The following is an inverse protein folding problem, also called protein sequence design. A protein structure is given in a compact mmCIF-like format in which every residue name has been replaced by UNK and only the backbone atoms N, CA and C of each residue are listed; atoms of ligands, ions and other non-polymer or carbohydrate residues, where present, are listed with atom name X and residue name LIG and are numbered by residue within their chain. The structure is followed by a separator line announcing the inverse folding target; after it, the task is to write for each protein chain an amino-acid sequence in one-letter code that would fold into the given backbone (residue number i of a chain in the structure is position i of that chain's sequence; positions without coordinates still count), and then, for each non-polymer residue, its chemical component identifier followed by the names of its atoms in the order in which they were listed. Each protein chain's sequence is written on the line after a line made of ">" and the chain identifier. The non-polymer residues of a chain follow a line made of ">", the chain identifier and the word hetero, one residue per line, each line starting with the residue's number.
data_IF_358736589999
#
_entry.id   IF_358736589999
#
_cell.length_a   1.000
_cell.length_b   1.000
_cell.length_c   1.000
_cell.angle_alpha   90.00
_cell.angle_beta   90.00
_cell.angle_gamma   90.00
#
_symmetry.space_group_name_H-M   'P 1'
#
loop_
_entity.id
_entity.type
_entity.pdbx_description
1 polymer ?
#
# COMPACT_ATOMS: atom_id res chain seq x y z
N UNK A 1 19.18 12.03 20.58
CA UNK A 1 19.26 13.37 20.22
C UNK A 1 17.74 14.23 20.63
N UNK A 2 18.08 15.77 20.74
CA UNK A 2 17.10 15.98 21.18
C UNK A 2 16.88 17.43 20.75
N UNK A 3 17.15 17.69 19.71
CA UNK A 3 16.76 18.72 18.41
C UNK A 3 15.95 18.08 17.21
N UNK A 4 14.87 18.34 16.85
CA UNK A 4 14.79 17.68 15.24
C UNK A 4 15.75 17.22 14.73
N UNK A 5 15.41 16.37 13.80
CA UNK A 5 16.38 16.08 12.87
C UNK A 5 16.13 17.27 11.59
N UNK A 6 17.44 17.00 11.26
CA UNK A 6 18.02 18.64 9.78
C UNK A 6 18.39 17.64 8.60
N UNK A 7 18.48 18.16 7.68
CA UNK A 7 18.57 17.34 5.95
C UNK A 7 20.09 17.48 6.40
N UNK A 8 20.95 17.54 7.28
CA UNK A 8 23.00 17.68 7.14
C UNK A 8 22.75 16.13 8.04
N UNK A 9 21.45 15.79 8.60
CA UNK A 9 21.73 14.34 9.45
C UNK A 9 20.86 13.18 8.86
N UNK A 10 20.46 13.88 8.02
CA UNK A 10 19.88 13.05 6.96
C UNK A 10 20.91 11.93 6.15
N UNK A 11 21.39 13.00 5.67
CA UNK A 11 23.04 12.75 4.73
C UNK A 11 23.76 12.36 4.87
N UNK A 12 23.99 11.92 6.55
CA UNK A 12 24.65 11.08 7.48
C UNK A 12 24.98 9.66 6.35
N UNK A 13 26.45 9.23 6.07
CA UNK A 13 25.86 7.54 5.60
C UNK A 13 25.68 6.25 7.16
N UNK A 14 25.71 6.72 7.58
CA UNK A 14 25.19 5.33 8.71
C UNK A 14 23.35 6.05 8.92
N UNK A 15 22.84 6.95 8.06
CA UNK A 15 21.53 7.07 8.57
C UNK A 15 20.81 6.58 6.85
N UNK A 16 21.94 6.91 5.96
CA UNK A 16 21.11 6.27 4.43
C UNK A 16 21.32 4.53 4.60
N UNK A 17 22.20 4.04 5.14
CA UNK A 17 23.03 2.59 5.05
C UNK A 17 21.37 2.20 6.02
N UNK A 18 20.80 2.58 6.98
CA UNK A 18 19.46 2.49 8.04
C UNK A 18 18.74 2.41 7.30
N UNK A 19 17.86 3.30 6.87
CA UNK A 19 17.14 3.39 6.18
C UNK A 19 16.60 2.45 4.84
N UNK A 20 17.95 2.24 4.18
CA UNK A 20 17.84 1.42 3.06
C UNK A 20 17.63 -0.20 3.84
N UNK A 21 18.39 -0.67 5.04
CA UNK A 21 18.32 -1.59 5.73
C UNK A 21 16.67 -1.81 6.38
N UNK A 22 16.34 -0.66 6.70
CA UNK A 22 14.94 -0.22 7.22
C UNK A 22 14.01 -1.08 6.14
N UNK A 23 14.44 -0.16 5.22
CA UNK A 23 13.12 -0.93 3.75
C UNK A 23 13.29 -2.07 3.12
N UNK A 24 14.64 -2.42 3.34
CA UNK A 24 14.56 -3.88 2.70
C UNK A 24 13.56 -4.91 3.90
N UNK A 25 13.56 -4.49 5.38
CA UNK A 25 12.71 -5.35 6.08
C UNK A 25 11.46 -5.41 6.25
N UNK A 26 10.84 -4.16 5.56
CA UNK A 26 9.18 -4.12 4.90
C UNK A 26 8.65 -5.30 4.72
N UNK A 27 7.72 -6.07 5.12
CA UNK A 27 6.97 -7.30 4.78
C UNK A 27 5.52 -6.64 4.46
N UNK A 28 4.93 -6.22 4.58
CA UNK A 28 4.04 -5.29 4.17
C UNK A 28 3.47 -4.24 4.74
N UNK A 29 2.48 -3.20 3.39
CA UNK A 29 2.35 -2.33 3.81
C UNK A 29 0.50 -2.50 3.40
N UNK A 30 -0.13 -1.17 4.50
CA UNK A 30 -1.99 -0.71 4.43
C UNK A 30 -1.69 0.01 3.82
N UNK A 31 -2.93 0.82 2.96
CA UNK A 31 -3.50 2.22 2.69
C UNK A 31 -3.79 3.08 4.36
N UNK A 32 -4.02 2.50 5.06
CA UNK A 32 -4.45 3.09 6.23
C UNK A 32 -4.19 2.09 7.72
N UNK A 33 -3.74 2.74 8.73
CA UNK A 33 -3.68 2.02 9.88
C UNK A 33 -4.65 1.10 10.70
N UNK A 34 -5.83 1.28 10.14
CA UNK A 34 -6.59 0.99 10.63
C UNK A 34 -6.94 -0.40 9.39
N UNK A 35 -6.53 -0.82 8.62
CA UNK A 35 -6.39 -1.99 8.42
C UNK A 35 -5.28 -2.80 8.47
N UNK A 36 -4.20 -1.89 8.89
CA UNK A 36 -2.96 -2.37 9.14
C UNK A 36 -3.18 -3.04 10.73
N UNK A 37 -4.00 -2.39 11.76
CA UNK A 37 -4.43 -3.39 12.74
C UNK A 37 -4.98 -3.97 12.84
N UNK A 38 -6.24 -4.21 12.20
CA UNK A 38 -6.72 -5.58 11.69
C UNK A 38 -6.17 -6.57 11.08
N UNK A 39 -5.43 -6.01 9.93
CA UNK A 39 -4.67 -7.46 9.68
C UNK A 39 -3.70 -8.22 10.74
N UNK A 40 -3.14 -7.12 11.64
CA UNK A 40 -2.25 -7.43 13.04
C UNK A 40 -3.23 -8.09 13.71
N UNK A 41 -4.23 -8.36 13.99
CA UNK A 41 -5.44 -8.59 14.80
C UNK A 41 -5.52 -10.19 14.28
N UNK A 42 -5.74 -9.96 12.90
CA UNK A 42 -6.48 -11.35 12.19
C UNK A 42 -5.00 -12.23 12.24
N UNK A 43 -4.49 -11.85 11.32
CA UNK A 43 -2.78 -12.75 11.27
C UNK A 43 -1.74 -13.08 12.48
N UNK A 44 -1.70 -12.23 13.57
CA UNK A 44 -0.98 -12.13 14.23
C UNK A 44 0.37 -11.59 14.28
N UNK A 45 1.38 -11.99 15.63
CA UNK A 45 2.73 -11.70 15.69
C UNK A 45 3.77 -12.19 14.43
N UNK A 46 3.39 -13.42 13.76
CA UNK A 46 4.18 -14.00 13.13
C UNK A 46 4.53 -13.30 11.62
N UNK A 47 3.30 -12.98 11.26
CA UNK A 47 2.72 -11.88 10.05
C UNK A 47 3.32 -10.94 9.71
N UNK A 48 3.06 -9.94 11.07
CA UNK A 48 3.69 -8.65 11.21
C UNK A 48 4.27 -8.71 12.53
N UNK A 49 5.54 -8.34 12.63
CA UNK A 49 5.90 -8.31 13.96
C UNK A 49 5.84 -6.82 14.30
N UNK A 50 5.89 -5.74 13.55
CA UNK A 50 5.86 -4.24 14.26
C UNK A 50 5.17 -3.54 12.95
N UNK A 51 4.82 -2.17 13.57
CA UNK A 51 4.11 -1.16 12.43
C UNK A 51 3.98 0.23 13.10
N UNK A 52 3.79 0.99 12.60
CA UNK A 52 3.67 2.59 12.72
C UNK A 52 2.04 2.58 12.60
N UNK A 53 1.83 2.80 13.88
CA UNK A 53 -0.10 3.09 13.99
C UNK A 53 0.18 4.01 15.20
N UNK A 54 -1.25 4.72 15.27
CA UNK A 54 -1.86 5.36 16.35
C UNK A 54 -2.24 4.56 17.46
N UNK A 55 -2.45 4.96 18.45
CA UNK A 55 -2.65 4.29 19.81
C UNK A 55 -3.72 4.05 19.72
N UNK A 56 -5.13 4.95 19.42
CA UNK A 56 -6.55 4.57 19.12
C UNK A 56 -6.65 3.16 18.05
N UNK A 57 -5.63 3.02 17.04
CA UNK A 57 -5.76 1.64 16.44
C UNK A 57 -5.45 0.44 17.22
N UNK A 58 -4.44 0.41 18.04
CA UNK A 58 -4.17 -0.35 19.00
C UNK A 58 -5.31 -0.72 20.60
N UNK A 59 -5.71 0.15 20.98
CA UNK A 59 -7.04 0.53 21.61
C UNK A 59 -8.38 -0.51 21.04
N UNK A 60 -8.76 -0.43 19.59
CA UNK A 60 -9.70 -0.63 18.99
C UNK A 60 -9.20 -1.97 18.49
N UNK A 61 -8.05 -2.30 18.08
CA UNK A 61 -8.04 -4.17 17.47
C UNK A 61 -6.81 -4.70 18.15
N UNK A 62 -6.00 -3.79 19.24
CA UNK A 62 -5.07 -4.65 20.11
C UNK A 62 -5.34 -5.76 20.68
N UNK A 63 -6.78 -6.09 21.64
CA UNK A 63 -6.92 -7.12 22.16
C UNK A 63 -6.08 -7.81 23.01
N UNK A 64 -4.60 -7.24 23.36
CA UNK A 64 -4.02 -7.81 24.90
C UNK A 64 -2.74 -8.41 23.47
N UNK A 65 -3.27 -8.84 22.20
CA UNK A 65 -1.96 -9.30 21.39
C UNK A 65 -1.03 -7.98 20.80
N UNK A 66 -1.54 -6.91 20.15
CA UNK A 66 -0.90 -5.62 19.89
C UNK A 66 -0.83 -4.60 21.12
N UNK A 67 0.38 -4.34 21.37
CA UNK A 67 0.93 -3.56 22.38
C UNK A 67 1.60 -2.18 21.32
N UNK A 68 1.01 -0.91 22.41
CA UNK A 68 2.24 -0.16 21.67
C UNK A 68 3.76 -0.15 22.24
N UNK A 69 4.33 0.80 21.63
CA UNK A 69 6.03 0.65 22.03
C UNK A 69 6.01 1.92 21.46
N UNK A 70 6.46 2.44 22.75
CA UNK A 70 7.20 3.99 22.78
C UNK A 70 8.68 4.14 22.85
N UNK A 71 9.11 5.17 21.28
CA UNK A 71 10.73 4.82 21.01
C UNK A 71 11.82 5.54 22.04
N UNK A 72 12.33 5.22 23.51
CA UNK A 72 13.31 5.52 24.35
C UNK A 72 13.77 7.08 23.79
N UNK A 73 14.05 7.00 22.74
CA UNK A 73 14.08 8.40 21.87
C UNK A 73 13.48 9.51 21.64
N UNK A 74 12.44 9.07 21.52
CA UNK A 74 11.39 9.86 21.71
C UNK A 74 10.66 9.48 20.07
N UNK A 75 9.09 10.58 19.89
CA UNK A 75 8.80 10.20 18.93
C UNK A 75 8.31 11.38 18.79
N UNK A 76 6.98 11.26 17.20
CA UNK A 76 6.40 12.78 17.00
C UNK A 76 4.85 12.31 17.61
N UNK A 77 3.54 13.38 17.80
CA UNK A 77 2.56 13.10 17.89
C UNK A 77 1.47 13.79 16.60
N UNK A 78 0.24 12.81 16.59
CA UNK A 78 -0.40 13.41 15.09
C UNK A 78 -1.19 14.59 16.01
N UNK A 79 -0.79 15.87 15.86
CA UNK A 79 -1.93 16.98 16.27
C UNK A 79 -2.82 17.21 15.64
N UNK A 80 -3.51 16.55 14.48
CA UNK A 80 -4.64 16.96 13.67
C UNK A 80 -5.56 18.04 13.49
N UNK A 81 -4.15 19.16 13.19
CA UNK A 81 -4.43 20.46 12.85
C UNK A 81 -5.78 20.91 12.17
N UNK A 82 -6.98 21.44 12.52
CA UNK A 82 -7.96 22.11 11.79
C UNK A 82 -7.59 23.72 11.28
N UNK A 83 -7.68 23.70 10.12
CA UNK A 83 -6.98 25.20 9.28
C UNK A 83 -8.73 25.76 8.35
N UNK A 84 -8.94 27.08 8.78
CA UNK A 84 -9.79 27.40 8.03
C UNK A 84 -9.31 28.20 6.81
N UNK A 85 -9.84 27.94 6.01
CA UNK A 85 -9.18 28.53 4.64
C UNK A 85 -9.72 29.70 4.51
N UNK A 86 -8.85 31.00 4.51
CA UNK A 86 -9.31 32.23 4.22
C UNK A 86 -10.35 32.71 2.56
N UNK A 87 -10.41 31.92 1.73
CA UNK A 87 -11.34 32.45 0.72
C UNK A 87 -12.34 31.49 0.68
N UNK A 88 -13.23 30.97 1.77
CA UNK A 88 -14.34 30.44 1.87
C UNK A 88 -15.40 31.60 2.57
N UNK A 89 -17.06 31.48 1.77
CA UNK A 89 -17.90 32.30 2.45
C UNK A 89 -18.03 32.66 3.94
N UNK A 90 -18.82 33.66 4.53
CA UNK A 90 -18.82 33.77 5.57
C UNK A 90 -19.24 33.29 6.36
N UNK A 91 -20.57 32.29 5.82
CA UNK A 91 -21.27 31.11 6.65
C UNK A 91 -20.52 29.74 6.83
N UNK A 92 -19.76 29.57 5.99
CA UNK A 92 -18.65 28.25 6.02
C UNK A 92 -17.71 28.45 7.02
N UNK A 93 -17.30 30.12 7.56
CA UNK A 93 -16.24 30.56 7.69
C UNK A 93 -16.60 30.37 9.31
N UNK A 94 -17.63 30.83 9.59
CA UNK A 94 -18.65 30.23 11.16
C UNK A 94 -18.88 29.28 11.00
N UNK A 95 -19.43 28.34 10.72
CA UNK A 95 -19.51 27.11 10.66
C UNK A 95 -18.21 26.08 10.77
N UNK A 96 -16.96 26.45 10.20
CA UNK A 96 -15.83 25.96 10.50
C UNK A 96 -14.72 25.94 11.81
N UNK A 97 -15.43 27.79 12.36
CA UNK A 97 -15.09 28.31 13.35
C UNK A 97 -15.85 27.77 14.63
N UNK A 98 -17.22 27.31 14.86
CA UNK A 98 -18.13 26.79 15.43
C UNK A 98 -17.28 25.08 15.47
N UNK A 99 -17.17 24.50 14.46
CA UNK A 99 -16.89 22.88 14.11
C UNK A 99 -15.31 22.96 15.36
N UNK A 100 -14.08 23.61 14.92
CA UNK A 100 -13.00 23.90 15.97
C UNK A 100 -13.62 24.25 17.02
N UNK A 101 -14.14 24.84 17.88
CA UNK A 101 -14.24 25.51 19.01
C UNK A 101 -15.15 24.39 20.01
N UNK A 102 -16.05 23.39 18.77
CA UNK A 102 -16.46 22.11 19.94
C UNK A 102 -15.67 21.55 19.93
N UNK A 103 -14.97 20.84 19.04
CA UNK A 103 -13.55 19.92 19.01
C UNK A 103 -12.66 20.02 20.29
N UNK A 104 -12.69 21.73 20.69
CA UNK A 104 -11.31 21.95 21.63
C UNK A 104 -12.46 21.79 23.50
N UNK A 105 -13.76 21.46 23.02
CA UNK A 105 -14.96 21.73 23.92
C UNK A 105 -14.66 20.51 24.88
N UNK A 106 -14.94 20.31 26.23
CA UNK A 106 -15.05 18.89 27.05
C UNK A 106 -15.81 17.89 26.19
N UNK A 107 -16.94 18.35 25.24
CA UNK A 107 -17.82 17.70 25.06
C UNK A 107 -17.11 16.84 23.75
N UNK A 108 -16.26 17.47 23.00
CA UNK A 108 -16.07 17.10 21.58
C UNK A 108 -14.39 16.79 22.62
N UNK A 109 -13.70 16.63 23.33
CA UNK A 109 -12.49 15.84 23.82
C UNK A 109 -12.86 14.69 24.52
N UNK A 110 -14.03 14.60 25.45
CA UNK A 110 -14.98 13.56 25.80
C UNK A 110 -15.17 12.02 24.80
N UNK A 111 -15.66 12.73 23.54
CA UNK A 111 -15.60 12.09 22.57
C UNK A 111 -14.10 11.63 21.81
N UNK A 112 -13.11 12.47 21.65
CA UNK A 112 -12.21 12.20 21.36
C UNK A 112 -11.29 11.28 22.24
N UNK A 113 -11.39 11.18 23.67
CA UNK A 113 -11.40 9.68 24.26
C UNK A 113 -11.55 8.82 24.46
N UNK A 114 -13.04 8.35 24.26
CA UNK A 114 -13.70 7.52 23.70
C UNK A 114 -13.81 6.89 22.34
N UNK A 115 -12.73 7.77 21.53
CA UNK A 115 -12.34 6.59 20.38
C UNK A 115 -11.07 6.52 20.34
N UNK A 116 -10.05 6.60 21.79
CA UNK A 116 -8.77 6.08 22.17
C UNK A 116 -7.85 7.21 21.66
N UNK A 117 -7.97 8.88 21.78
CA UNK A 117 -7.51 9.84 21.09
C UNK A 117 -7.14 10.65 22.71
N UNK A 118 -5.61 11.19 22.82
CA UNK A 118 -5.52 11.77 23.85
C UNK A 118 -6.03 13.19 24.17
N UNK A 119 -6.56 13.24 24.99
CA UNK A 119 -7.13 14.78 24.83
C UNK A 119 -6.08 16.00 25.17
N UNK A 120 -6.16 17.43 24.46
CA UNK A 120 -5.43 18.43 24.61
C UNK A 120 -6.34 19.47 25.19
N UNK A 121 -7.74 19.30 25.78
CA UNK A 121 -7.94 20.27 26.63
C UNK A 121 -8.09 19.39 28.28
N UNK A 122 -7.30 20.39 29.12
CA UNK A 122 -6.91 20.10 30.18
C UNK A 122 -8.15 20.07 31.31
N UNK A 123 -9.00 20.06 30.62
CA UNK A 123 -10.40 19.63 31.70
C UNK A 123 -11.00 18.74 31.70
N UNK A 124 -10.44 17.72 30.57
CA UNK A 124 -11.35 16.48 30.35
C UNK A 124 -9.96 15.64 30.46
N UNK A 125 -9.88 14.60 31.77
CA UNK A 125 -9.26 13.49 31.90
C UNK A 125 -9.33 12.42 31.11
N UNK A 126 -7.77 12.06 30.99
CA UNK A 126 -8.04 10.46 29.81
C UNK A 126 -8.71 9.73 30.94
N UNK A 127 -9.79 8.84 30.33
CA UNK A 127 -10.27 7.46 31.00
C UNK A 127 -10.65 6.29 29.60
N UNK A 128 -10.79 5.27 30.27
CA UNK A 128 -10.67 3.97 29.08
C UNK A 128 -11.62 4.27 28.48
N UNK A 129 -11.47 3.96 26.73
CA UNK A 129 -10.45 2.93 26.81
C UNK A 129 -8.54 3.39 26.73
N UNK A 130 -8.49 4.67 26.97
CA UNK A 130 -6.76 5.06 27.05
C UNK A 130 -6.37 4.89 28.60
N UNK A 131 -6.18 2.97 28.91
CA UNK A 131 -6.11 2.72 29.79
C UNK A 131 -4.62 1.56 29.86
N UNK A 132 -3.59 0.90 31.02
CA UNK A 132 -2.96 0.01 30.72
C UNK A 132 -3.64 -1.52 30.35
N UNK A 133 -5.50 -1.46 30.44
CA UNK A 133 -6.07 -2.71 30.18
C UNK A 133 -5.69 -2.46 28.72
N UNK A 134 -6.05 -1.41 27.75
CA UNK A 134 -5.78 -1.38 26.40
C UNK A 134 -4.41 -1.31 25.65
N UNK A 135 -3.37 -1.46 26.86
CA UNK A 135 -1.65 -1.46 26.86
C UNK A 135 -1.58 0.29 26.86
N UNK A 136 -2.41 1.10 26.42
CA UNK A 136 -1.32 2.34 26.94
C UNK A 136 -1.19 3.36 28.03
N UNK A 137 0.10 3.11 27.95
CA UNK A 137 0.59 4.39 29.10
C UNK A 137 0.82 5.52 28.93
N UNK A 138 -0.27 6.60 29.58
CA UNK A 138 -0.46 7.70 29.96
C UNK A 138 0.82 8.74 29.79
N UNK A 139 1.60 7.72 30.45
CA UNK A 139 3.18 8.67 31.09
C UNK A 139 4.01 8.69 29.82
N UNK A 140 3.17 7.91 28.46
CA UNK A 140 4.57 8.19 27.54
C UNK A 140 3.89 8.73 26.28
N UNK A 141 4.80 8.86 24.89
CA UNK A 141 5.84 9.23 25.12
C UNK A 141 6.66 10.27 25.87
N UNK A 142 7.86 9.57 26.53
CA UNK A 142 8.28 10.75 27.73
C UNK A 142 9.03 11.93 26.85
N UNK A 143 9.42 11.82 25.80
CA UNK A 143 9.96 12.43 24.68
C UNK A 143 9.59 12.80 23.45
N UNK A 144 9.01 13.88 23.14
CA UNK A 144 7.92 14.30 22.15
C UNK A 144 8.58 15.54 20.86
N UNK A 145 9.68 14.81 19.86
CA UNK A 145 9.39 15.97 19.18
C UNK A 145 8.79 16.80 18.30
N UNK A 146 9.63 18.17 17.98
CA UNK A 146 9.16 19.44 17.30
C UNK A 146 8.93 18.70 16.20
N UNK A 147 8.17 18.80 14.96
CA UNK A 147 7.25 19.03 13.31
C UNK A 147 9.46 18.79 13.01
N UNK A 148 9.76 18.15 12.20
CA UNK A 148 10.77 18.82 11.22
C UNK A 148 10.86 19.67 10.20
N UNK A 149 11.91 20.63 10.03
CA UNK A 149 11.53 21.47 9.21
C UNK A 149 11.31 21.00 7.52
N UNK A 150 10.72 22.09 6.18
CA UNK A 150 10.45 21.29 5.38
C UNK A 150 12.27 21.19 4.22
N UNK A 151 13.11 21.61 4.56
CA UNK A 151 14.31 21.26 3.94
C UNK A 151 14.56 19.47 4.42
N UNK A 152 14.45 18.85 5.60
CA UNK A 152 14.33 18.07 6.18
C UNK A 152 13.43 17.07 5.64
N UNK A 153 12.23 17.16 5.77
CA UNK A 153 11.21 16.73 4.78
C UNK A 153 11.85 16.18 3.50
N UNK A 154 12.17 17.51 2.77
CA UNK A 154 12.72 17.34 1.29
C UNK A 154 13.82 16.05 1.11
N UNK A 155 14.77 16.39 1.97
CA UNK A 155 15.90 15.44 2.29
C UNK A 155 15.40 14.01 3.27
N UNK A 156 14.27 13.74 3.68
CA UNK A 156 13.65 12.54 3.85
C UNK A 156 12.96 11.95 2.31
N UNK A 157 12.08 12.80 2.03
CA UNK A 157 11.71 12.16 0.71
C UNK A 157 13.06 11.75 -0.51
N UNK A 158 13.79 12.27 -0.85
CA UNK A 158 14.61 12.22 -1.94
C UNK A 158 15.59 10.87 -1.21
N UNK A 159 16.19 11.07 0.36
CA UNK A 159 16.33 9.39 0.69
C UNK A 159 15.93 8.15 0.31
N UNK A 160 14.51 8.62 0.89
CA UNK A 160 13.43 7.62 0.54
C UNK A 160 13.62 6.81 -0.86
N UNK A 161 13.37 8.03 -1.50
CA UNK A 161 13.03 7.73 -3.19
C UNK A 161 14.36 7.16 -3.53
N UNK A 162 15.73 7.53 -2.95
CA UNK A 162 16.77 6.96 -3.81
C UNK A 162 16.77 5.58 -2.75
N UNK A 163 16.34 5.39 -1.44
CA UNK A 163 16.57 4.24 -1.36
C UNK A 163 15.62 2.84 -1.74
N UNK A 164 14.18 3.28 -2.68
CA UNK A 164 13.95 2.55 -3.60
C UNK A 164 14.00 1.23 -3.94
N UNK A 165 13.40 0.13 -4.02
CA UNK A 165 14.21 -1.42 -4.77
C UNK A 165 13.52 -0.73 -5.88
N UNK A 166 14.14 -1.87 -6.63
CA UNK A 166 13.57 -1.74 -8.32
C UNK A 166 12.30 -3.04 -8.26
N UNK A 167 11.74 -2.97 -9.26
CA UNK A 167 10.36 -3.78 -9.11
C UNK A 167 10.63 -4.67 -10.12
N UNK A 168 10.66 -5.97 -9.87
CA UNK A 168 10.08 -6.72 -11.14
C UNK A 168 8.78 -7.03 -10.77
N UNK A 169 8.09 -6.31 -11.66
CA UNK A 169 6.38 -6.82 -12.20
C UNK A 169 6.14 -7.75 -13.26
N UNK A 170 5.14 -8.23 -13.03
CA UNK A 170 4.37 -9.69 -13.67
C UNK A 170 2.83 -8.87 -14.14
N UNK A 171 2.45 -8.48 -15.06
CA UNK A 171 1.34 -8.10 -15.21
C UNK A 171 0.52 -9.14 -15.85
N UNK A 172 -0.21 -9.63 -15.72
CA UNK A 172 -1.64 -10.85 -15.99
C UNK A 172 -2.61 -10.15 -16.43
N UNK A 173 -3.00 -10.13 -17.59
CA UNK A 173 -3.55 -9.51 -18.28
C UNK A 173 -4.89 -10.33 -18.78
N UNK A 174 -6.12 -10.55 -18.36
CA UNK A 174 -7.30 -11.27 -18.87
C UNK A 174 -8.01 -11.09 -20.63
N UNK A 175 -7.47 -11.77 -21.07
CA UNK A 175 -7.74 -11.38 -22.63
C UNK A 175 -9.17 -12.64 -22.85
N UNK A 176 -10.32 -13.25 -22.20
CA UNK A 176 -10.94 -14.30 -22.34
C UNK A 176 -12.17 -13.39 -23.03
N UNK A 177 -12.85 -13.90 -23.60
CA UNK A 177 -14.30 -13.63 -24.29
C UNK A 177 -14.93 -12.75 -23.53
N UNK A 178 -15.25 -12.60 -22.35
CA UNK A 178 -16.15 -11.76 -21.09
C UNK A 178 -15.10 -10.24 -21.45
N UNK A 179 -13.78 -10.16 -21.67
CA UNK A 179 -13.32 -8.77 -21.94
C UNK A 179 -14.10 -7.90 -23.20
N UNK A 180 -14.63 -8.68 -24.03
CA UNK A 180 -15.05 -7.68 -24.90
C UNK A 180 -15.78 -6.69 -24.69
N UNK A 181 -15.49 -5.72 -25.48
CA UNK A 181 -16.02 -4.51 -25.64
C UNK A 181 -15.41 -3.30 -24.87
N UNK A 182 -16.07 -2.23 -23.82
CA UNK A 182 -15.43 -1.69 -22.94
C UNK A 182 -14.92 -2.26 -21.94
N UNK A 183 -14.44 -3.70 -21.43
CA UNK A 183 -13.67 -3.90 -20.40
C UNK A 183 -12.67 -3.96 -21.02
N UNK A 184 -12.39 -4.48 -22.20
CA UNK A 184 -10.80 -4.29 -23.02
C UNK A 184 -9.79 -3.80 -22.87
N UNK A 185 -10.55 -2.84 -23.20
CA UNK A 185 -10.16 -1.40 -23.50
C UNK A 185 -10.33 -0.89 -22.50
N UNK A 186 -10.68 -0.88 -20.93
CA UNK A 186 -10.60 -0.04 -19.82
C UNK A 186 -9.23 -0.62 -19.55
N UNK A 187 -9.31 -1.92 -19.69
CA UNK A 187 -8.21 -2.83 -19.14
C UNK A 187 -6.67 -2.50 -19.76
N UNK A 188 -6.91 -1.72 -21.17
CA UNK A 188 -5.74 -1.21 -21.66
C UNK A 188 -5.29 -0.21 -21.21
N UNK A 189 -6.15 0.80 -21.45
CA UNK A 189 -5.92 2.02 -21.00
C UNK A 189 -4.87 2.18 -19.54
N UNK A 190 -6.01 1.10 -18.34
CA UNK A 190 -5.38 0.87 -17.25
C UNK A 190 -4.06 0.17 -17.00
N UNK A 191 -3.51 -0.63 -17.99
CA UNK A 191 -2.47 -0.92 -18.01
C UNK A 191 -1.13 -0.31 -18.64
N UNK A 192 -2.28 0.81 -19.16
CA UNK A 192 -0.94 1.72 -20.22
C UNK A 192 -0.35 2.73 -19.01
N UNK A 193 -1.10 3.27 -18.26
CA UNK A 193 -1.34 4.05 -17.02
C UNK A 193 -0.74 3.80 -16.10
N UNK A 194 -0.44 2.50 -15.56
CA UNK A 194 0.28 1.76 -15.02
C UNK A 194 1.88 1.67 -15.33
N UNK A 195 2.00 1.72 -16.74
CA UNK A 195 3.19 1.49 -17.54
C UNK A 195 3.92 2.73 -17.17
N UNK A 196 3.39 3.84 -17.69
CA UNK A 196 3.97 5.34 -17.52
C UNK A 196 4.20 5.55 -16.27
N UNK A 197 3.73 4.97 -15.13
CA UNK A 197 4.14 5.46 -13.77
C UNK A 197 5.18 4.45 -12.78
N UNK A 198 6.03 3.90 -13.69
CA UNK A 198 6.65 2.88 -13.32
C UNK A 198 8.22 3.87 -13.58
N UNK A 199 9.27 3.31 -12.81
CA UNK A 199 10.27 3.90 -12.83
C UNK A 199 11.42 3.49 -13.81
N UNK A 200 12.00 3.65 -14.87
CA UNK A 200 12.90 3.79 -15.50
C UNK A 200 13.86 1.91 -15.51
N UNK A 201 14.44 2.06 -14.19
CA UNK A 201 15.18 0.93 -13.76
C UNK A 201 14.18 -0.73 -13.13
N UNK A 202 13.12 0.06 -13.00
CA UNK A 202 11.90 -1.55 -13.32
C UNK A 202 11.80 -2.34 -14.74
N UNK A 203 11.41 -2.99 -13.91
CA UNK A 203 11.05 -4.57 -14.70
C UNK A 203 9.99 -5.10 -14.97
N UNK A 204 9.28 -5.24 -16.02
CA UNK A 204 8.12 -5.70 -16.23
C UNK A 204 8.13 -7.06 -17.18
N UNK A 205 7.19 -8.05 -16.76
CA UNK A 205 6.62 -8.62 -17.91
C UNK A 205 5.38 -8.63 -17.91
N UNK A 206 4.67 -8.84 -19.00
CA UNK A 206 3.29 -8.85 -19.49
C UNK A 206 2.86 -10.52 -19.92
N UNK A 207 1.86 -10.54 -19.58
CA UNK A 207 1.48 -12.32 -19.60
C UNK A 207 -0.13 -12.31 -19.96
N UNK A 208 -0.71 -12.10 -20.97
CA UNK A 208 -2.21 -12.15 -21.60
C UNK A 208 -2.78 -13.95 -21.23
N UNK A 209 -3.20 -13.79 -20.99
CA UNK A 209 -4.69 -15.58 -20.12
C UNK A 209 -5.14 -15.30 -20.95
N UNK A 210 -5.83 -16.19 -21.93
CA UNK A 210 -7.38 -16.85 -22.43
C UNK A 210 -7.49 -17.93 -21.63
N UNK A 211 -7.84 -18.75 -22.79
CA UNK A 211 -7.65 -20.41 -22.64
C UNK A 211 -6.44 -20.99 -22.25
N UNK A 212 -5.22 -20.11 -22.25
CA UNK A 212 -3.90 -20.23 -21.55
C UNK A 212 -3.26 -19.06 -21.65
N UNK A 213 -2.48 -18.44 -20.31
CA UNK A 213 -1.43 -18.11 -20.65
C UNK A 213 0.14 -17.84 -21.84
N UNK A 214 0.00 -16.72 -22.36
CA UNK A 214 1.01 -16.39 -23.02
C UNK A 214 1.98 -15.49 -22.77
N UNK A 215 3.40 -15.18 -22.70
CA UNK A 215 4.20 -13.70 -22.73
C UNK A 215 4.26 -12.75 -23.74
N UNK A 216 3.38 -12.21 -23.50
CA UNK A 216 3.34 -10.80 -24.39
C UNK A 216 4.64 -10.15 -24.70
N UNK A 217 5.14 -9.60 -23.52
CA UNK A 217 6.29 -9.06 -22.93
C UNK A 217 7.11 -9.66 -22.15
N UNK A 218 8.26 -10.12 -22.65
CA UNK A 218 9.10 -11.02 -22.03
C UNK A 218 10.04 -9.82 -20.83
N UNK A 219 10.29 -10.51 -19.89
CA UNK A 219 10.92 -9.16 -18.74
C UNK A 219 12.04 -8.85 -19.13
N UNK A 220 11.43 -7.08 -19.39
CA UNK A 220 12.10 -6.51 -20.36
C UNK A 220 12.19 -4.60 -18.83
N UNK A 221 13.29 -3.94 -18.97
CA UNK A 221 13.75 -2.75 -18.36
C UNK A 221 12.54 -1.73 -19.15
N UNK A 222 11.79 -1.12 -18.33
CA UNK A 222 10.92 -0.28 -18.56
C UNK A 222 11.73 1.00 -19.08
N UNK A 223 13.14 1.60 -19.09
CA UNK A 223 13.02 2.92 -19.45
C UNK A 223 13.04 3.31 -20.56
N UNK A 224 13.79 2.55 -21.83
CA UNK A 224 13.89 3.12 -23.14
C UNK A 224 12.67 2.33 -23.87
N UNK A 225 12.02 0.89 -23.05
CA UNK A 225 11.53 0.00 -24.04
C UNK A 225 10.31 0.27 -23.76
N UNK A 226 9.82 1.90 -22.98
CA UNK A 226 8.27 1.75 -22.50
C UNK A 226 7.49 2.35 -23.39
N UNK A 227 7.74 3.01 -24.62
CA UNK A 227 6.86 2.98 -25.93
C UNK A 227 6.34 1.61 -26.08
N UNK A 228 7.39 0.79 -26.51
CA UNK A 228 7.27 -0.68 -26.95
C UNK A 228 6.33 -1.81 -26.48
N UNK A 229 6.29 -1.54 -24.85
CA UNK A 229 5.44 -2.13 -23.67
C UNK A 229 4.05 -1.53 -24.28
N UNK A 230 4.15 -0.30 -24.15
CA UNK A 230 2.61 0.77 -24.36
C UNK A 230 1.75 -0.19 -25.60
N UNK A 231 2.48 0.08 -26.88
CA UNK A 231 1.98 -0.24 -27.96
C UNK A 231 1.53 -1.99 -27.84
N UNK A 232 2.59 -3.22 -27.21
CA UNK A 232 2.28 -4.01 -27.18
C UNK A 232 0.74 -4.24 -26.12
N UNK A 233 0.49 -3.84 -24.96
CA UNK A 233 -0.22 -3.58 -24.56
C UNK A 233 -2.18 -2.88 -25.36
N UNK A 234 -1.50 -2.13 -26.13
CA UNK A 234 -2.67 -1.59 -27.34
C UNK A 234 -2.98 -2.60 -28.12
N UNK A 235 -2.26 -3.17 -28.30
CA UNK A 235 -2.02 -4.28 -29.85
C UNK A 235 -3.24 -5.32 -29.44
N UNK A 236 -3.76 -5.70 -27.84
CA UNK A 236 -4.50 -6.92 -26.87
C UNK A 236 -5.58 -7.15 -27.16
N UNK A 237 -6.40 -7.94 -27.99
CA UNK A 237 -7.92 -8.42 -28.09
C UNK A 237 -8.23 -9.34 -27.23
N UNK A 238 -9.74 -9.49 -27.20
CA UNK A 238 -10.26 -10.45 -26.04
C UNK A 238 -10.86 -11.34 -27.02
N UNK A 239 -10.59 -12.72 -26.24
CA UNK A 239 -11.31 -14.03 -27.24
C UNK A 239 -10.95 -15.25 -26.29
N UNK A 240 -11.48 -16.50 -26.23
CA UNK A 240 -11.63 -17.63 -25.55
C UNK A 240 -11.95 -17.89 -24.41
N UNK A 241 -11.11 -18.66 -23.67
CA UNK A 241 -12.31 -18.91 -22.08
C UNK A 241 -11.07 -18.34 -20.82
N UNK A 242 -10.83 -18.70 -19.86
CA UNK A 242 -9.80 -17.99 -18.73
C UNK A 242 -9.33 -18.83 -18.14
N UNK A 243 -7.50 -19.10 -18.01
CA UNK A 243 -7.12 -19.88 -17.63
C UNK A 243 -6.26 -18.84 -16.30
N UNK A 244 -7.11 -18.49 -15.40
CA UNK A 244 -6.05 -17.81 -14.50
C UNK A 244 -5.32 -18.09 -13.30
N UNK A 245 -5.51 -19.43 -13.09
CA UNK A 245 -4.80 -20.28 -11.92
C UNK A 245 -3.05 -20.67 -12.81
N UNK A 246 -3.58 -21.06 -13.78
CA UNK A 246 -2.08 -21.36 -15.12
C UNK A 246 -1.35 -19.90 -15.16
N UNK A 247 -2.02 -18.93 -15.59
CA UNK A 247 -1.55 -17.64 -15.62
C UNK A 247 -0.39 -16.89 -14.47
N UNK A 248 -0.93 -17.12 -13.13
CA UNK A 248 -0.55 -17.11 -11.90
C UNK A 248 0.81 -17.73 -11.90
N UNK A 249 0.18 -19.07 -11.54
CA UNK A 249 1.42 -19.99 -11.91
C UNK A 249 2.97 -19.47 -13.10
N UNK A 250 2.45 -19.19 -14.62
CA UNK A 250 3.48 -18.80 -15.19
C UNK A 250 4.25 -17.24 -14.71
N UNK A 251 3.13 -16.43 -13.72
CA UNK A 251 3.70 -15.13 -13.48
C UNK A 251 4.66 -15.37 -12.50
N UNK A 252 4.69 -16.02 -11.78
CA UNK A 252 5.26 -16.78 -10.64
C UNK A 252 6.52 -17.12 -11.06
N UNK A 253 6.61 -18.41 -11.98
CA UNK A 253 8.01 -18.93 -12.50
C UNK A 253 8.56 -17.73 -13.23
N UNK A 254 7.82 -16.83 -13.66
CA UNK A 254 9.28 -15.97 -14.38
C UNK A 254 10.11 -15.13 -13.28
N UNK A 255 8.88 -15.10 -12.25
CA UNK A 255 9.77 -14.14 -11.15
C UNK A 255 10.23 -14.69 -10.05
N UNK A 256 10.54 -16.03 -9.93
CA UNK A 256 11.36 -16.86 -9.51
C UNK A 256 12.53 -17.38 -10.18
N UNK A 257 12.81 -17.23 -11.71
CA UNK A 257 13.56 -17.53 -12.71
C UNK A 257 14.78 -16.00 -12.75
N UNK A 258 13.96 -14.70 -12.38
CA UNK A 258 14.69 -13.43 -12.27
C UNK A 258 15.79 -14.03 -11.63
N UNK A 259 16.88 -13.20 -12.10
CA UNK A 259 18.50 -13.06 -11.42
C UNK A 259 18.65 -12.16 -10.46
N UNK A 260 17.97 -11.05 -10.40
CA UNK A 260 17.57 -9.85 -9.66
C UNK A 260 17.22 -10.48 -7.95
N UNK A 261 17.89 -10.23 -6.85
CA UNK A 261 17.41 -10.95 -5.86
C UNK A 261 16.97 -9.34 -4.73
N UNK A 262 17.39 -8.23 -5.23
CA UNK A 262 17.43 -6.86 -5.14
C UNK A 262 16.34 -6.16 -5.61
N UNK A 263 15.67 -6.33 -6.33
CA UNK A 263 14.45 -6.11 -6.27
C UNK A 263 13.49 -6.49 -5.82
N UNK A 264 11.80 -5.81 -5.56
CA UNK A 264 10.65 -6.45 -5.41
C UNK A 264 9.99 -7.22 -6.21
N UNK A 265 9.28 -8.41 -5.89
CA UNK A 265 8.69 -9.11 -6.92
C UNK A 265 7.26 -8.89 -6.98
N UNK A 266 6.55 -8.15 -7.74
CA UNK A 266 5.14 -8.04 -7.86
C UNK A 266 4.65 -8.54 -8.84
N UNK A 267 2.87 -9.40 -8.48
CA UNK A 267 2.34 -9.58 -9.54
C UNK A 267 0.98 -8.86 -9.76
N UNK A 268 0.83 -8.40 -10.83
CA UNK A 268 -1.06 -7.44 -10.58
C UNK A 268 -1.54 -8.35 -11.61
N UNK A 269 -2.67 -8.54 -11.48
CA UNK A 269 -3.79 -9.51 -11.68
C UNK A 269 -5.22 -8.28 -12.10
N UNK A 270 -5.70 -8.71 -13.47
CA UNK A 270 -6.31 -7.80 -13.95
C UNK A 270 -7.57 -8.87 -14.67
N UNK A 271 -8.59 -9.04 -13.93
CA UNK A 271 -9.45 -10.20 -14.81
C UNK A 271 -11.09 -9.40 -14.58
N UNK A 272 -12.00 -10.04 -15.13
CA UNK A 272 -13.09 -10.08 -15.34
C UNK A 272 -14.24 -11.09 -14.66
N UNK A 273 -13.57 -12.35 -14.95
CA UNK A 273 -13.99 -13.85 -14.92
C UNK A 273 -13.70 -14.55 -13.51
N UNK A 274 -14.17 -15.45 -14.09
CA UNK A 274 -14.13 -16.95 -13.07
C UNK A 274 -13.40 -17.53 -14.38
N UNK A 275 -12.38 -18.39 -13.10
CA UNK A 275 -11.45 -19.59 -13.92
C UNK A 275 -11.90 -20.73 -14.57
N UNK A 276 -12.17 -21.04 -15.93
CA UNK A 276 -12.91 -22.28 -16.35
C UNK A 276 -11.93 -22.90 -17.35
N UNK A 277 -10.94 -22.64 -17.59
CA UNK A 277 -10.14 -23.39 -18.36
C UNK A 277 -8.67 -23.87 -17.36
N UNK A 278 -8.19 -23.51 -16.61
CA UNK A 278 -6.76 -23.85 -16.04
C UNK A 278 -6.64 -25.48 -15.72
N UNK A 279 -5.50 -25.96 -16.01
CA UNK A 279 -5.57 -27.32 -15.61
C UNK A 279 -5.02 -27.38 -14.02
N UNK A 280 -4.32 -26.16 -13.71
CA UNK A 280 -4.44 -26.12 -11.96
C UNK A 280 -5.64 -26.03 -11.44
N UNK A 281 -5.50 -26.48 -10.20
CA UNK A 281 -6.49 -25.93 -9.15
C UNK A 281 -6.27 -25.23 -8.36
N UNK A 282 -7.08 -24.01 -7.69
CA UNK A 282 -6.67 -22.72 -6.74
C UNK A 282 -6.47 -24.06 -5.33
N UNK A 283 -5.32 -23.65 -4.81
CA UNK A 283 -4.89 -24.47 -3.80
C UNK A 283 -3.41 -23.92 -2.65
N UNK A 284 -3.21 -24.45 -1.95
CA UNK A 284 -2.36 -24.72 -1.02
C UNK A 284 -0.83 -23.93 -1.80
N UNK A 285 -0.56 -25.27 -2.89
CA UNK A 285 0.62 -25.01 -3.76
C UNK A 285 0.37 -23.89 -4.58
N UNK A 286 -0.39 -23.52 -4.90
CA UNK A 286 -0.42 -22.95 -5.73
C UNK A 286 -0.40 -21.03 -5.07
N UNK A 287 -0.95 -21.09 -4.26
CA UNK A 287 -0.29 -20.17 -3.23
C UNK A 287 0.86 -20.02 -2.73
N UNK A 288 1.71 -21.07 -2.38
CA UNK A 288 2.64 -21.32 -2.05
C UNK A 288 4.01 -20.93 -3.13
N UNK A 289 3.69 -21.42 -4.59
CA UNK A 289 4.22 -20.88 -5.56
C UNK A 289 4.48 -19.62 -6.10
N UNK A 290 3.12 -19.25 -6.01
CA UNK A 290 2.97 -17.56 -6.41
C UNK A 290 3.42 -16.66 -5.26
N UNK A 291 3.32 -16.98 -3.51
CA UNK A 291 4.37 -15.73 -2.63
C UNK A 291 5.76 -16.81 -2.58
N UNK A 292 6.59 -17.24 -3.07
CA UNK A 292 7.71 -17.70 -3.37
C UNK A 292 8.75 -16.68 -3.48
N UNK A 293 9.53 -16.26 -2.71
CA UNK A 293 10.66 -15.28 -3.15
C UNK A 293 9.67 -13.53 -2.36
N UNK A 294 8.84 -13.59 -1.56
CA UNK A 294 8.47 -12.67 -0.95
C UNK A 294 7.28 -11.71 -2.09
N UNK A 295 7.08 -12.88 -3.41
CA UNK A 295 6.21 -12.10 -3.97
C UNK A 295 4.59 -11.08 -3.16
N UNK A 296 4.46 -10.10 -3.83
CA UNK A 296 3.11 -9.72 -3.28
C UNK A 296 2.36 -9.84 -4.75
N UNK A 297 0.85 -9.92 -4.17
CA UNK A 297 0.10 -10.24 -5.63
C UNK A 297 -1.41 -9.24 -5.82
N UNK A 298 -1.35 -8.50 -5.97
CA UNK A 298 -2.63 -7.30 -6.23
C UNK A 298 -3.72 -7.87 -7.30
N UNK A 299 -4.39 -8.02 -7.04
CA UNK A 299 -6.23 -8.52 -8.11
C UNK A 299 -7.17 -7.11 -8.11
N UNK A 300 -7.45 -7.02 -9.41
CA UNK A 300 -8.57 -6.85 -9.92
C UNK A 300 -8.96 -7.02 -10.56
N UNK A 301 -10.80 -6.74 -10.05
CA UNK A 301 -11.58 -7.27 -10.88
C UNK A 301 -12.54 -6.55 -11.55
N UNK A 302 -12.70 -6.75 -12.90
CA UNK A 302 -13.55 -5.52 -13.24
C UNK A 302 -14.82 -6.40 -13.57
N UNK A 303 -16.10 -5.68 -13.31
CA UNK A 303 -17.74 -5.59 -13.73
C UNK A 303 -17.61 -6.75 -12.46
N UNK A 304 -18.84 -7.03 -12.43
CA UNK A 304 -19.58 -7.89 -11.51
C UNK A 304 -19.43 -9.47 -11.67
N UNK A 305 -18.83 -9.91 -13.14
CA UNK A 305 -18.63 -11.53 -13.17
C UNK A 305 -17.60 -12.54 -12.84
N UNK A 306 -16.53 -11.25 -11.55
CA UNK A 306 -15.35 -11.77 -11.41
C UNK A 306 -15.52 -13.00 -9.83
N UNK A 307 -14.73 -13.84 -10.06
CA UNK A 307 -15.03 -14.29 -8.52
C UNK A 307 -13.73 -13.72 -7.58
N UNK A 308 -15.08 -12.50 -7.01
CA UNK A 308 -14.34 -11.73 -6.13
C UNK A 308 -13.94 -12.61 -4.40
N UNK A 309 -14.41 -13.66 -4.27
CA UNK A 309 -14.07 -14.47 -3.20
C UNK A 309 -12.40 -15.13 -3.16
N UNK A 310 -12.29 -15.55 -4.89
CA UNK A 310 -11.10 -16.17 -5.12
C UNK A 310 -9.60 -14.93 -5.02
N UNK A 311 -10.26 -13.27 -5.74
CA UNK A 311 -9.51 -12.41 -6.23
C UNK A 311 -8.93 -12.17 -4.59
N UNK A 312 -9.87 -11.68 -3.78
CA UNK A 312 -9.40 -11.37 -2.54
C UNK A 312 -8.87 -12.33 -1.32
N UNK A 313 -9.01 -13.78 -1.60
CA UNK A 313 -8.03 -14.84 -0.91
C UNK A 313 -6.77 -14.78 -1.68
N UNK A 314 -6.53 -14.86 -2.69
CA UNK A 314 -5.35 -14.95 -3.77
C UNK A 314 -4.46 -13.67 -2.93
N UNK A 315 -5.02 -12.46 -2.94
CA UNK A 315 -4.31 -11.16 -2.72
C UNK A 315 -3.77 -11.41 -0.93
N UNK A 316 -4.91 -11.52 -0.44
CA UNK A 316 -4.94 -11.56 1.16
C UNK A 316 -3.78 -13.00 1.44
N UNK A 317 -3.86 -14.04 0.56
CA UNK A 317 -2.59 -15.09 1.20
C UNK A 317 -1.39 -14.13 0.75
N UNK A 318 -1.07 -13.66 -0.51
CA UNK A 318 0.01 -13.20 -1.30
C UNK A 318 0.51 -11.63 -0.65
N UNK A 319 0.08 -10.93 0.62
CA UNK A 319 0.27 -10.04 1.48
C UNK A 319 0.09 -8.59 0.39
N UNK A 320 -0.79 -8.71 -0.47
CA UNK A 320 -1.27 -7.68 -1.42
C UNK A 320 -2.75 -7.41 -1.17
N UNK A 321 -3.74 -6.29 -1.33
CA UNK A 321 -5.00 -6.05 -2.14
C UNK A 321 -5.60 -6.22 -2.66
N UNK A 322 -6.77 -6.84 -2.70
CA UNK A 322 -7.81 -6.59 -3.70
C UNK A 322 -8.83 -5.11 -3.99
N UNK A 323 -8.31 -4.97 -5.47
CA UNK A 323 -9.62 -3.82 -5.80
C UNK A 323 -10.56 -4.12 -6.67
N UNK A 324 -11.63 -3.44 -7.05
CA UNK A 324 -13.16 -3.31 -7.67
C UNK A 324 -12.54 -2.24 -9.13
N UNK A 325 -12.21 -2.59 -10.57
CA UNK A 325 -11.44 -2.58 -11.32
C UNK A 325 -12.46 -1.05 -12.01
N UNK A 326 -11.76 0.03 -11.85
CA UNK A 326 -11.93 1.08 -12.37
C UNK A 326 -10.75 2.56 -12.62
N UNK A 327 -10.28 3.02 -13.06
CA UNK A 327 -9.38 3.84 -13.49
C UNK A 327 -8.88 4.72 -12.28
N UNK A 328 -9.31 4.64 -10.90
CA UNK A 328 -8.67 5.15 -9.61
C UNK A 328 -8.12 4.08 -9.38
N UNK A 329 -8.83 2.63 -9.09
CA UNK A 329 -7.90 1.80 -8.96
C UNK A 329 -6.32 1.32 -9.27
N UNK A 330 -6.00 1.64 -10.36
CA UNK A 330 -4.88 1.55 -10.90
C UNK A 330 -4.00 2.34 -10.21
N UNK A 331 -4.41 4.02 -10.24
CA UNK A 331 -3.37 4.95 -9.79
C UNK A 331 -3.52 4.53 -8.25
N UNK A 332 -4.97 3.46 -7.56
CA UNK A 332 -4.24 3.41 -6.14
C UNK A 332 -3.41 2.62 -5.83
N UNK A 333 -3.42 1.33 -6.89
CA UNK A 333 -2.69 -0.07 -6.77
C UNK A 333 -0.93 0.52 -6.68
N UNK A 334 -1.04 1.44 -8.32
CA UNK A 334 0.17 2.02 -8.31
C UNK A 334 0.37 3.00 -6.81
N UNK A 335 0.12 3.60 -6.22
CA UNK A 335 0.61 4.48 -5.28
C UNK A 335 0.58 3.44 -4.04
N UNK A 336 -0.15 2.94 -3.95
CA UNK A 336 0.36 1.24 -3.09
C UNK A 336 1.55 0.96 -3.32
N UNK A 337 1.86 0.05 -4.67
CA UNK A 337 3.23 0.03 -4.93
C UNK A 337 3.95 0.75 -4.88
N UNK A 338 3.93 2.34 -4.95
CA UNK A 338 4.78 3.32 -4.84
C UNK A 338 5.13 3.36 -2.96
N UNK A 339 4.16 3.77 -2.31
CA UNK A 339 4.21 3.35 -0.82
C UNK A 339 5.01 2.18 -0.08
N UNK A 340 4.74 0.78 -1.24
CA UNK A 340 5.19 -0.03 -0.50
C UNK A 340 6.46 -0.95 -1.24
N UNK A 341 7.18 0.27 -1.99
CA UNK A 341 8.24 0.20 -1.95
C UNK A 341 9.28 0.85 -2.70
N UNK A 342 8.74 2.39 -1.87
CA UNK A 342 9.43 3.69 -1.20
C UNK A 342 9.39 4.53 -2.22
N UNK A 343 8.19 5.07 -2.86
CA UNK A 343 7.58 5.85 -2.97
C UNK A 343 6.44 6.65 -3.02
N UNK A 344 6.52 7.84 -2.43
CA UNK A 344 6.00 9.10 -2.50
C UNK A 344 4.77 9.19 -3.83
N UNK A 345 3.81 9.38 -3.68
CA UNK A 345 2.92 10.01 -4.88
C UNK A 345 3.00 11.16 -4.98
N UNK A 346 3.68 11.73 -5.84
CA UNK A 346 3.69 13.14 -6.47
C UNK A 346 4.72 14.35 -6.13
N UNK A 347 5.73 13.63 -6.29
CA UNK A 347 6.85 14.86 -7.20
C UNK A 347 7.69 13.82 -8.57
N UNK A 348 6.74 14.77 -9.25
CA UNK A 348 7.58 14.32 -10.58
C UNK A 348 9.11 14.30 -10.79
N UNK A 349 9.32 13.05 -11.26
CA UNK A 349 10.50 13.08 -12.50
C UNK A 349 10.60 14.49 -13.53
#
# INVERSE_FOLDING_TARGET
>A
KTEPVTAVDIQKPIVQASVGAFESAVAFFGNSTLNLGKTMAERGSTYLGAAVMYESTVVTYGGGQIVPIYPLEGTFVATHPACINQSTDAELAEGAELFRSYLLSEAGQQLAVANGLRPVNSAVTPAAPLDEQHGVDLTQPAIVFTPPNVDALYAIQELWQSARKDVNLVMLLDTSGSMRGDKVDNMKEAAVQFVEQMGDDDTITVITFSTAPSILVPPTHVGEARSKIINAIQGINASGDTALFDAIAQGAAVLNGAQRTDATNVIVVLTDGVDTSSVRPFNDQLIQEATQNNTTIFTIAYGGDADEDVLQNLAFMANGNYYLGDAASIAAIYDEMSAAFGGSVGVGR
#
